data_IF_249694809308
#
_entry.id   IF_249694809308
#
_cell.length_a   1.000
_cell.length_b   1.000
_cell.length_c   1.000
_cell.angle_alpha   90.00
_cell.angle_beta   90.00
_cell.angle_gamma   90.00
#
_symmetry.space_group_name_H-M   'P 1'
#
loop_
_entity.id
_entity.type
_entity.pdbx_description
1 polymer ?
#
# COMPACT_ATOMS: atom_id res chain seq x y z
N UNK A 1 -10.91 7.46 -61.70
CA UNK A 1 -10.05 7.84 -60.76
C UNK A 1 -8.81 7.03 -60.91
N UNK A 2 -8.45 5.83 -61.34
CA UNK A 2 -7.14 5.84 -61.16
C UNK A 2 -6.02 6.32 -62.75
N UNK A 3 -6.68 6.81 -63.67
CA UNK A 3 -6.06 7.75 -64.75
C UNK A 3 -5.23 8.98 -64.27
N UNK A 4 -5.51 9.24 -63.41
CA UNK A 4 -5.35 11.31 -62.66
C UNK A 4 -4.04 10.44 -62.05
N UNK A 5 -4.14 9.34 -61.02
CA UNK A 5 -2.99 9.22 -60.49
C UNK A 5 -1.99 8.63 -61.04
N UNK A 6 -2.00 8.28 -62.12
CA UNK A 6 -0.87 7.53 -63.16
C UNK A 6 -0.05 8.54 -63.61
N UNK A 7 -0.71 9.66 -64.34
CA UNK A 7 -0.59 11.02 -64.79
C UNK A 7 0.05 11.65 -63.54
N UNK A 8 -0.27 12.19 -62.53
CA UNK A 8 0.44 12.80 -61.09
C UNK A 8 1.78 12.14 -60.79
N UNK A 9 2.23 10.66 -60.74
CA UNK A 9 3.11 9.80 -60.61
C UNK A 9 4.51 9.63 -61.32
N UNK A 10 3.57 10.15 -62.82
CA UNK A 10 4.76 10.26 -63.88
C UNK A 10 5.02 11.66 -64.35
N UNK A 11 4.40 12.83 -63.65
CA UNK A 11 5.04 13.99 -63.44
C UNK A 11 5.33 14.32 -62.08
N UNK A 12 5.67 13.19 -61.31
CA UNK A 12 6.31 13.38 -60.51
C UNK A 12 7.46 12.74 -60.08
N UNK A 13 7.78 11.75 -61.34
CA UNK A 13 8.70 11.30 -61.90
C UNK A 13 9.50 11.79 -63.11
N UNK A 14 9.01 13.23 -63.23
CA UNK A 14 9.44 13.71 -64.68
C UNK A 14 11.05 14.47 -63.87
N UNK A 15 12.15 14.70 -64.76
CA UNK A 15 13.63 15.49 -64.33
C UNK A 15 13.41 16.64 -64.08
N UNK A 16 12.44 17.62 -64.23
CA UNK A 16 12.23 18.87 -64.17
C UNK A 16 11.93 18.70 -62.63
N UNK A 17 10.93 18.39 -62.46
CA UNK A 17 10.46 18.22 -61.08
C UNK A 17 11.07 17.48 -59.57
N UNK A 18 11.86 16.10 -60.43
CA UNK A 18 12.85 15.66 -59.77
C UNK A 18 14.01 16.39 -59.16
N UNK A 19 14.87 17.37 -60.40
CA UNK A 19 15.19 18.48 -60.29
C UNK A 19 15.46 19.67 -59.05
N UNK A 20 13.84 20.19 -59.31
CA UNK A 20 13.41 21.36 -58.33
C UNK A 20 13.68 20.53 -56.94
N UNK A 21 12.62 19.48 -56.91
CA UNK A 21 12.70 19.04 -55.02
C UNK A 21 14.01 18.43 -54.80
N UNK A 22 15.32 17.94 -55.57
CA UNK A 22 16.49 17.67 -55.34
C UNK A 22 16.79 19.10 -54.89
N UNK A 23 17.48 20.60 -55.39
CA UNK A 23 17.47 21.70 -55.14
C UNK A 23 16.81 22.15 -53.81
N UNK A 24 15.68 22.02 -53.97
CA UNK A 24 15.00 22.01 -51.86
C UNK A 24 15.33 21.55 -51.11
N UNK A 25 15.77 20.02 -51.33
CA UNK A 25 16.06 19.43 -50.50
C UNK A 25 17.30 19.69 -50.05
N UNK A 26 17.77 19.91 -50.77
CA UNK A 26 19.73 20.66 -50.70
C UNK A 26 18.88 21.89 -49.76
N UNK A 27 18.58 22.61 -50.32
CA UNK A 27 18.75 23.79 -49.16
C UNK A 27 17.74 23.56 -47.91
N UNK A 28 16.61 23.15 -48.04
CA UNK A 28 16.22 23.03 -46.29
C UNK A 28 16.93 21.91 -45.60
N UNK A 29 17.16 20.85 -46.07
CA UNK A 29 18.21 19.75 -45.30
C UNK A 29 19.05 20.42 -44.51
N UNK A 30 20.47 20.43 -44.75
CA UNK A 30 21.20 21.08 -43.51
C UNK A 30 20.98 21.87 -42.56
N UNK A 31 20.10 23.13 -42.12
CA UNK A 31 19.69 23.19 -41.41
C UNK A 31 18.69 22.74 -40.18
N UNK A 32 18.16 22.13 -40.45
CA UNK A 32 17.00 20.67 -39.84
C UNK A 32 18.11 19.91 -39.38
N UNK A 33 19.41 19.35 -39.93
CA UNK A 33 20.50 18.33 -39.82
C UNK A 33 21.83 18.70 -38.43
N UNK A 34 21.66 20.32 -38.81
CA UNK A 34 22.60 20.60 -38.02
C UNK A 34 21.69 21.75 -36.76
N UNK A 35 20.42 21.45 -36.31
CA UNK A 35 19.74 22.22 -35.12
C UNK A 35 19.76 21.92 -34.54
N UNK A 36 20.63 22.98 -33.26
CA UNK A 36 20.71 22.66 -31.81
C UNK A 36 19.71 21.83 -31.10
N UNK A 37 18.54 21.97 -31.49
CA UNK A 37 17.07 20.96 -31.15
C UNK A 37 17.20 19.75 -31.35
N UNK A 38 17.78 19.46 -32.61
CA UNK A 38 17.99 17.80 -33.22
C UNK A 38 18.77 17.00 -32.13
N UNK A 39 18.02 15.80 -30.75
CA UNK A 39 18.77 15.13 -30.27
C UNK A 39 19.18 14.54 -30.49
N UNK A 40 20.76 14.45 -29.92
CA UNK A 40 21.96 13.29 -30.24
C UNK A 40 21.76 11.73 -30.27
N UNK A 41 22.23 11.09 -30.80
CA UNK A 41 22.15 9.77 -31.07
C UNK A 41 22.47 8.81 -29.27
N UNK A 42 23.30 9.58 -28.77
CA UNK A 42 22.82 9.03 -26.80
C UNK A 42 22.13 9.19 -26.52
N UNK A 43 21.33 10.55 -26.83
CA UNK A 43 19.98 10.74 -26.25
C UNK A 43 18.90 9.80 -26.70
N UNK A 44 19.04 10.32 -27.61
CA UNK A 44 17.87 8.56 -28.86
C UNK A 44 17.88 7.16 -28.07
N UNK A 45 19.30 6.65 -28.25
CA UNK A 45 19.64 6.14 -27.07
C UNK A 45 18.89 5.55 -25.57
N UNK A 46 19.36 6.83 -25.20
CA UNK A 46 18.96 7.07 -23.48
C UNK A 46 17.73 6.90 -23.55
N UNK A 47 16.73 7.23 -24.11
CA UNK A 47 15.46 7.49 -24.26
C UNK A 47 14.47 6.26 -25.05
N UNK A 48 15.28 5.21 -25.04
CA UNK A 48 15.06 3.94 -25.96
C UNK A 48 14.19 4.05 -26.81
N UNK A 49 14.49 5.34 -27.67
CA UNK A 49 13.81 5.38 -29.42
C UNK A 49 14.64 4.58 -30.31
N UNK A 50 15.73 5.31 -30.05
CA UNK A 50 17.25 4.62 -31.50
C UNK A 50 17.25 3.14 -30.37
N UNK A 51 17.14 2.06 -30.63
CA UNK A 51 17.48 0.63 -30.29
C UNK A 51 18.44 0.09 -31.13
N UNK A 52 19.77 -0.04 -30.23
CA UNK A 52 21.07 -1.23 -31.08
C UNK A 52 20.46 -2.59 -31.09
N UNK A 53 21.13 -2.98 -31.77
CA UNK A 53 21.31 -4.86 -32.04
C UNK A 53 21.08 -5.32 -30.99
N UNK A 54 22.19 -4.95 -29.52
CA UNK A 54 22.39 -5.35 -28.47
C UNK A 54 21.07 -4.91 -27.29
N UNK A 55 20.61 -3.95 -27.41
CA UNK A 55 19.28 -3.76 -26.58
C UNK A 55 17.92 -4.42 -26.88
N UNK A 56 17.75 -4.74 -28.13
CA UNK A 56 16.92 -5.66 -28.60
C UNK A 56 17.06 -7.36 -28.48
N UNK A 57 18.36 -7.52 -28.53
CA UNK A 57 18.67 -8.96 -27.91
C UNK A 57 18.25 -8.73 -26.57
N UNK A 58 18.69 -7.96 -25.91
CA UNK A 58 18.73 -7.95 -24.44
C UNK A 58 17.53 -8.16 -24.06
N UNK A 59 15.97 -7.13 -24.43
CA UNK A 59 14.94 -7.21 -24.28
C UNK A 59 14.25 -8.42 -24.28
N UNK A 60 14.61 -9.20 -25.60
CA UNK A 60 14.35 -10.35 -26.15
C UNK A 60 14.45 -11.19 -24.90
N UNK A 61 15.81 -11.21 -24.12
CA UNK A 61 16.02 -12.34 -23.20
C UNK A 61 15.68 -11.81 -21.92
N UNK A 62 16.10 -10.68 -21.39
CA UNK A 62 14.96 -10.14 -20.73
C UNK A 62 13.56 -10.61 -20.49
N UNK A 63 12.48 -10.45 -21.64
CA UNK A 63 11.45 -10.82 -21.38
C UNK A 63 11.27 -12.42 -21.49
N UNK A 64 11.77 -13.20 -21.58
CA UNK A 64 12.14 -15.07 -21.64
C UNK A 64 12.69 -14.94 -20.11
N UNK A 65 13.34 -14.50 -19.51
CA UNK A 65 14.01 -14.91 -18.32
C UNK A 65 12.61 -14.15 -17.58
N UNK A 66 12.00 -13.17 -17.29
CA UNK A 66 10.87 -12.90 -16.49
C UNK A 66 9.83 -13.76 -17.14
N UNK A 67 9.45 -13.95 -17.82
CA UNK A 67 8.12 -15.06 -18.80
C UNK A 67 8.46 -16.17 -17.76
N UNK A 68 9.79 -17.18 -17.50
CA UNK A 68 10.36 -18.13 -16.74
C UNK A 68 10.04 -17.61 -15.58
N UNK A 69 10.16 -16.91 -14.82
CA UNK A 69 10.53 -16.27 -13.49
C UNK A 69 8.70 -16.60 -13.48
N UNK A 70 7.58 -15.98 -13.97
CA UNK A 70 6.53 -15.50 -13.87
C UNK A 70 6.18 -16.97 -13.98
N UNK A 71 6.09 -17.63 -14.66
CA UNK A 71 5.68 -19.45 -14.68
C UNK A 71 5.69 -20.29 -14.04
N UNK A 72 7.13 -19.63 -13.49
CA UNK A 72 7.64 -20.61 -11.86
C UNK A 72 6.66 -20.25 -10.46
N UNK A 73 6.29 -18.64 -10.74
CA UNK A 73 5.81 -18.35 -9.19
C UNK A 73 4.42 -18.31 -9.57
N UNK A 74 3.12 -18.29 -10.39
CA UNK A 74 2.01 -19.00 -10.80
C UNK A 74 1.91 -20.43 -10.27
N UNK A 75 2.86 -21.11 -10.26
CA UNK A 75 2.92 -22.57 -10.23
C UNK A 75 2.73 -22.89 -8.78
N UNK A 76 3.19 -22.15 -8.30
CA UNK A 76 3.81 -22.00 -6.70
C UNK A 76 2.65 -21.18 -6.20
N UNK A 77 1.69 -20.36 -6.68
CA UNK A 77 1.12 -19.51 -6.06
C UNK A 77 0.19 -19.63 -4.92
N UNK A 78 -0.36 -19.86 -3.63
CA UNK A 78 -1.28 -19.69 -2.82
C UNK A 78 -2.23 -19.17 -3.00
N UNK A 79 -3.35 -20.21 -2.55
CA UNK A 79 -4.48 -20.55 -2.60
C UNK A 79 -5.29 -18.75 -1.98
N UNK A 80 -5.90 -18.19 -2.10
CA UNK A 80 -6.65 -17.44 -1.74
C UNK A 80 -7.13 -17.70 0.49
N UNK A 81 -7.65 -19.07 0.68
CA UNK A 81 -8.00 -18.91 2.06
C UNK A 81 -6.48 -19.17 2.48
N UNK A 82 -5.15 -19.75 1.85
CA UNK A 82 -4.43 -19.62 2.70
C UNK A 82 -3.58 -18.22 2.74
N UNK A 83 -3.85 -17.50 1.83
CA UNK A 83 -3.79 -16.26 2.28
C UNK A 83 -4.57 -15.42 3.71
N UNK A 84 -5.48 -15.69 3.41
CA UNK A 84 -6.60 -15.49 4.54
C UNK A 84 -6.00 -16.35 6.10
N UNK A 85 -5.51 -17.41 6.00
CA UNK A 85 -4.81 -18.36 7.13
C UNK A 85 -3.59 -17.10 7.79
N UNK A 86 -3.08 -17.10 6.32
CA UNK A 86 -2.08 -16.14 6.88
C UNK A 86 -2.13 -14.62 7.52
N UNK A 87 -3.36 -14.26 7.84
CA UNK A 87 -3.46 -12.84 8.28
C UNK A 87 -3.65 -11.55 6.83
N UNK A 88 -2.72 -12.41 5.26
CA UNK A 88 -2.84 -11.43 4.83
C UNK A 88 -3.66 -10.78 3.76
N UNK A 89 -4.78 -11.67 3.57
CA UNK A 89 -5.93 -11.14 3.03
C UNK A 89 -7.33 -11.50 3.80
N UNK A 90 -8.01 -10.55 4.04
CA UNK A 90 -9.64 -10.12 4.71
C UNK A 90 -10.41 -11.51 4.19
N UNK A 91 -10.94 -12.20 5.04
CA UNK A 91 -11.86 -13.58 4.74
C UNK A 91 -13.02 -12.62 3.79
N UNK A 92 -13.50 -11.29 4.18
CA UNK A 92 -14.48 -10.44 3.32
C UNK A 92 -14.11 -10.00 1.78
N UNK A 93 -12.98 -10.40 1.68
CA UNK A 93 -12.17 -9.63 -0.25
C UNK A 93 -12.46 -11.40 -0.74
N UNK A 94 -12.21 -12.55 -0.23
CA UNK A 94 -11.98 -13.55 -0.85
C UNK A 94 -13.07 -13.81 -2.48
N UNK A 95 -12.13 -13.37 -3.42
CA UNK A 95 -12.60 -14.15 -4.79
C UNK A 95 -13.81 -15.57 -4.60
N UNK A 96 -15.02 -15.49 -5.32
CA UNK A 96 -15.72 -16.69 -5.52
C UNK A 96 -16.57 -17.46 -4.16
N UNK A 97 -16.20 -16.43 -2.88
CA UNK A 97 -16.92 -17.26 -1.72
C UNK A 97 -18.35 -15.68 -1.55
N UNK A 98 -19.48 -16.71 -2.29
CA UNK A 98 -20.39 -16.26 -2.43
C UNK A 98 -21.27 -16.24 -1.36
N UNK A 99 -21.87 -15.06 -0.03
CA UNK A 99 -22.08 -14.90 1.05
C UNK A 99 -22.21 -14.19 1.92
N UNK A 100 -23.25 -13.56 3.07
CA UNK A 100 -23.50 -12.34 3.22
C UNK A 100 -22.17 -11.56 3.98
N UNK A 101 -21.86 -10.69 3.52
CA UNK A 101 -20.43 -10.23 4.28
C UNK A 101 -19.41 -9.88 3.11
N UNK A 102 -19.13 -10.01 2.00
CA UNK A 102 -18.15 -10.01 1.06
C UNK A 102 -18.25 -8.72 0.61
N UNK A 103 -17.25 -8.07 1.01
CA UNK A 103 -17.07 -6.76 0.98
C UNK A 103 -15.58 -6.51 -0.43
N UNK A 104 -16.35 -5.37 -1.37
CA UNK A 104 -15.21 -4.88 -2.08
C UNK A 104 -13.83 -4.30 -1.64
N UNK A 105 -13.14 -4.74 -2.29
CA UNK A 105 -11.13 -4.49 -1.38
C UNK A 105 -11.33 -3.12 -1.05
N UNK A 106 -11.48 -2.11 -2.01
CA UNK A 106 -11.79 -0.51 -1.72
C UNK A 106 -12.64 -0.22 -0.13
N UNK A 107 -13.48 -0.76 0.04
CA UNK A 107 -14.33 -0.32 1.24
C UNK A 107 -13.73 -1.03 2.39
N UNK A 108 -12.56 -2.48 2.36
CA UNK A 108 -12.50 -3.12 3.51
C UNK A 108 -12.15 -2.40 4.54
N UNK A 109 -11.14 -1.38 4.52
CA UNK A 109 -10.45 -0.30 5.13
C UNK A 109 -11.45 0.05 5.76
N UNK A 110 -12.27 0.77 5.50
CA UNK A 110 -13.52 1.60 5.91
C UNK A 110 -14.94 0.72 6.53
N UNK A 111 -14.70 -0.35 6.16
CA UNK A 111 -15.93 -1.45 6.97
C UNK A 111 -14.73 -1.80 8.65
N UNK A 112 -13.56 -2.43 8.45
CA UNK A 112 -12.79 -2.51 9.26
C UNK A 112 -12.33 -1.76 10.81
N UNK A 113 -12.70 -0.03 9.93
CA UNK A 113 -12.65 1.03 10.63
C UNK A 113 -13.31 1.43 11.67
N UNK A 114 -15.15 1.45 11.29
CA UNK A 114 -15.93 1.21 11.65
C UNK A 114 -16.58 0.40 12.89
N UNK A 115 -16.19 -1.15 12.18
CA UNK A 115 -16.46 -2.56 13.77
C UNK A 115 -14.89 -1.94 14.48
N UNK A 116 -14.40 -1.59 14.23
CA UNK A 116 -13.17 -1.67 15.64
C UNK A 116 -13.79 -0.37 16.48
N UNK A 117 -14.40 0.51 16.08
CA UNK A 117 -14.66 1.75 16.70
C UNK A 117 -15.91 1.52 17.69
N UNK A 118 -16.82 0.68 17.08
CA UNK A 118 -18.03 -0.69 17.76
C UNK A 118 -18.08 -1.20 18.70
N UNK A 119 -16.63 -2.04 18.36
CA UNK A 119 -16.02 -2.48 19.48
C UNK A 119 -15.20 -1.69 20.67
N UNK A 120 -14.46 -0.65 20.22
CA UNK A 120 -14.05 0.35 21.40
C UNK A 120 -15.48 0.35 22.07
N UNK A 121 -16.52 1.18 21.42
CA UNK A 121 -17.47 2.11 22.06
C UNK A 121 -18.41 1.07 23.19
N UNK A 122 -18.67 -0.20 22.19
CA UNK A 122 -19.05 -1.36 23.29
C UNK A 122 -17.81 -1.93 24.64
N UNK A 123 -16.55 -2.12 24.32
CA UNK A 123 -15.72 -2.15 25.77
C UNK A 123 -15.46 -1.30 26.56
N UNK A 124 -16.19 0.26 26.26
CA UNK A 124 -15.69 1.35 27.08
C UNK A 124 -17.04 1.57 28.33
N UNK A 125 -18.58 0.90 27.56
CA UNK A 125 -19.46 0.85 27.96
C UNK A 125 -19.48 0.10 28.97
N UNK A 126 -18.96 -1.50 28.44
CA UNK A 126 -19.14 -2.66 29.72
C UNK A 126 -18.03 -2.31 30.41
N UNK A 127 -16.87 -1.60 30.60
CA UNK A 127 -16.18 -1.04 31.18
C UNK A 127 -16.26 -0.21 32.50
N UNK A 128 -17.17 0.55 32.41
CA UNK A 128 -17.43 1.74 32.48
C UNK A 128 -18.94 1.31 33.80
N UNK A 129 -20.08 0.37 33.05
CA UNK A 129 -21.49 0.06 33.66
C UNK A 129 -20.73 -1.65 34.46
N UNK A 130 -20.45 -2.44 34.13
CA UNK A 130 -20.29 -3.73 34.37
C UNK A 130 -18.89 -4.13 35.37
N UNK A 131 -17.89 -3.51 34.70
CA UNK A 131 -16.59 -3.64 35.13
C UNK A 131 -16.44 -2.92 36.40
N UNK A 132 -16.69 -1.43 36.45
CA UNK A 132 -16.14 -0.39 37.72
C UNK A 132 -17.01 -1.02 38.70
N UNK A 133 -18.39 -1.17 38.38
CA UNK A 133 -19.47 -1.94 39.53
C UNK A 133 -19.07 -3.13 40.18
N UNK A 134 -18.73 -4.40 39.26
CA UNK A 134 -18.09 -5.33 39.98
C UNK A 134 -16.71 -5.12 40.73
N UNK A 135 -16.00 -4.13 40.45
CA UNK A 135 -14.67 -3.62 40.66
C UNK A 135 -14.73 -3.46 42.18
N UNK A 136 -15.76 -2.47 41.97
CA UNK A 136 -16.26 -1.42 43.65
C UNK A 136 -17.18 -2.58 44.74
N UNK A 137 -17.79 -3.37 43.93
CA UNK A 137 -18.16 -4.16 45.28
C UNK A 137 -17.68 -5.45 45.34
N UNK A 138 -16.68 -5.76 44.85
CA UNK A 138 -15.37 -6.57 45.12
C UNK A 138 -14.60 -5.84 46.09
N UNK A 139 -14.04 -4.84 46.01
CA UNK A 139 -13.45 -4.03 47.05
C UNK A 139 -13.80 -3.42 47.83
N UNK A 140 -15.24 -3.29 48.30
CA UNK A 140 -16.38 -3.17 49.28
C UNK A 140 -16.47 -4.17 50.10
N UNK A 141 -16.36 -5.32 49.88
CA UNK A 141 -16.39 -6.90 50.01
C UNK A 141 -14.96 -7.08 50.73
N UNK A 142 -13.87 -6.79 49.93
CA UNK A 142 -12.80 -7.03 50.59
C UNK A 142 -12.50 -5.95 51.78
N UNK A 143 -13.11 -4.97 52.00
CA UNK A 143 -13.03 -3.78 53.51
C UNK A 143 -13.41 -4.28 53.75
N UNK A 144 -15.03 -4.67 53.96
CA UNK A 144 -15.98 -5.42 54.78
C UNK A 144 -15.23 -6.33 55.26
N UNK A 145 -14.01 -6.90 54.96
CA UNK A 145 -13.55 -8.45 55.58
C UNK A 145 -12.20 -8.22 56.33
N UNK A 146 -11.87 -6.88 55.55
CA UNK A 146 -11.10 -6.42 56.02
C UNK A 146 -10.98 -5.70 57.57
N UNK A 147 -12.39 -5.23 58.09
CA UNK A 147 -12.93 -4.38 58.95
C UNK A 147 -13.32 -5.58 59.93
N UNK A 148 -13.80 -6.58 59.51
CA UNK A 148 -13.90 -8.05 60.51
C UNK A 148 -13.10 -8.48 60.80
N UNK A 149 -12.06 -8.55 60.42
CA UNK A 149 -10.72 -9.37 60.74
C UNK A 149 -9.82 -8.74 61.12
N UNK A 150 -10.44 -7.03 61.71
CA UNK A 150 -9.55 -6.05 62.32
C UNK A 150 -8.11 -5.44 61.75
N UNK A 151 -8.01 -5.92 60.39
CA UNK A 151 -6.58 -5.43 60.04
C UNK A 151 -6.62 -4.28 59.94
N UNK A 152 -7.80 -3.21 59.50
CA UNK A 152 -7.66 -2.21 59.71
C UNK A 152 -7.24 -1.28 60.79
N UNK A 153 -7.68 -1.91 62.02
CA UNK A 153 -7.33 -1.87 63.27
C UNK A 153 -5.53 -1.60 63.39
N UNK A 154 -5.11 -2.88 63.29
CA UNK A 154 -3.61 -3.49 63.34
C UNK A 154 -2.86 -2.45 62.56
N UNK A 155 -3.34 -2.23 61.39
CA UNK A 155 -2.55 -1.49 60.34
C UNK A 155 -2.51 0.14 60.65
N UNK A 156 -3.50 0.21 61.77
CA UNK A 156 -3.54 2.24 62.60
C UNK A 156 -2.54 1.74 63.81
N UNK A 157 -2.41 0.79 64.26
CA UNK A 157 -1.79 0.80 65.13
C UNK A 157 -0.09 0.49 65.14
N UNK A 158 0.15 -0.04 63.39
CA UNK A 158 1.11 -0.10 63.02
C UNK A 158 1.79 1.17 62.53
N UNK A 159 0.58 2.01 61.62
CA UNK A 159 1.33 3.20 61.33
C UNK A 159 1.56 4.28 62.35
N UNK A 160 0.53 4.35 63.27
CA UNK A 160 0.63 4.77 64.91
C UNK A 160 2.21 4.89 65.56
N UNK A 161 2.74 3.60 65.28
CA UNK A 161 3.79 3.42 66.04
C UNK A 161 5.11 3.37 65.33
N UNK A 162 4.90 3.04 63.54
CA UNK A 162 5.88 4.05 62.50
C UNK A 162 5.99 5.71 63.68
N UNK A 163 4.68 6.39 63.34
CA UNK A 163 5.17 7.93 63.56
C UNK A 163 5.81 8.23 65.11
N UNK A 164 5.15 7.43 65.69
CA UNK A 164 5.80 7.61 67.51
C UNK A 164 7.43 7.45 66.96
N UNK A 165 7.63 6.59 66.51
CA UNK A 165 9.59 6.07 66.06
C UNK A 165 9.92 6.93 65.45
N UNK A 166 8.91 7.80 64.49
CA UNK A 166 9.87 9.27 63.79
C UNK A 166 9.33 10.35 64.23
N UNK A 167 9.18 10.62 65.91
CA UNK A 167 8.86 11.80 67.01
C UNK A 167 7.64 12.53 66.37
N UNK A 168 6.79 12.28 65.52
CA UNK A 168 5.77 13.20 64.84
C UNK A 168 4.94 13.45 65.69
N UNK A 169 4.52 12.34 67.01
CA UNK A 169 3.32 12.23 67.99
C UNK A 169 4.12 12.07 69.48
N UNK A 170 4.25 12.87 70.55
CA UNK A 170 4.39 12.68 71.52
C UNK A 170 3.65 11.29 72.27
N UNK A 171 3.34 10.43 72.20
CA UNK A 171 2.73 9.44 73.16
C UNK A 171 2.39 10.16 74.37
N UNK A 172 1.50 10.20 75.14
CA UNK A 172 1.15 10.61 76.17
C UNK A 172 0.86 9.45 77.02
#
# INVERSE_FOLDING_TARGET
MSRTSHQFRSLCLAPIVHTLRLRRARSVLPPLLYSPSRPSLADLIRRSIFLTHTTVVSRKLGRSLVAIRLSRRLAVRPSPEALVQRCVLPPECVPGREGPGRVAPALVAKKRAVERERVKDGLRRWVGSVWERRVRERAEGVRRWEERCGIGRVWRLRRFWERVGRGEIQGS
#
